data_IF_122110834155
#
_entry.id   IF_122110834155
#
_cell.length_a   1.000
_cell.length_b   1.000
_cell.length_c   1.000
_cell.angle_alpha   90.00
_cell.angle_beta   90.00
_cell.angle_gamma   90.00
#
_symmetry.space_group_name_H-M   'P 1'
#
loop_
_entity.id
_entity.type
_entity.pdbx_description
1 polymer ?
#
# COMPACT_ATOMS: atom_id res chain seq x y z
N UNK A 1 1.02 -11.04 9.19
CA UNK A 1 0.22 -10.28 10.07
C UNK A 1 -1.70 -10.27 10.03
N UNK A 2 -1.70 -10.69 9.09
CA UNK A 2 -3.49 -10.28 8.92
C UNK A 2 -4.36 -12.00 9.29
N UNK A 3 -4.38 -12.59 10.45
CA UNK A 3 -4.78 -13.45 10.79
C UNK A 3 -5.43 -13.20 12.20
N UNK A 4 -5.24 -12.24 13.20
CA UNK A 4 -5.92 -11.91 14.25
C UNK A 4 -6.96 -12.75 14.65
N UNK A 5 -7.96 -11.75 13.26
CA UNK A 5 -9.43 -11.54 13.77
C UNK A 5 -10.06 -13.12 13.32
N UNK A 6 -9.44 -13.84 12.91
CA UNK A 6 -9.45 -15.27 12.70
C UNK A 6 -9.44 -15.87 13.88
N UNK A 7 -8.10 -15.91 14.21
CA UNK A 7 -7.46 -16.37 15.42
C UNK A 7 -8.11 -15.97 17.22
N UNK A 8 -8.31 -14.83 17.39
CA UNK A 8 -8.77 -14.40 18.22
C UNK A 8 -10.68 -14.11 18.70
N UNK A 9 -10.93 -13.92 17.19
CA UNK A 9 -12.34 -13.92 17.62
C UNK A 9 -13.34 -14.95 16.45
N UNK A 10 -12.41 -15.80 15.85
CA UNK A 10 -13.16 -16.74 15.23
C UNK A 10 -13.90 -16.16 13.48
N UNK A 11 -13.37 -14.76 13.22
CA UNK A 11 -14.22 -14.12 12.18
C UNK A 11 -13.41 -14.73 10.99
N UNK A 12 -14.03 -14.13 9.64
CA UNK A 12 -13.22 -14.33 8.19
C UNK A 12 -12.11 -14.03 8.95
N UNK A 13 -10.70 -14.45 7.76
CA UNK A 13 -9.71 -14.29 7.41
C UNK A 13 -9.19 -12.74 6.78
N UNK A 14 -8.21 -11.82 7.37
CA UNK A 14 -8.31 -10.30 7.18
C UNK A 14 -8.48 -10.33 5.56
N UNK A 15 -8.14 -9.40 4.88
CA UNK A 15 -8.48 -9.33 3.08
C UNK A 15 -6.58 -9.55 2.82
N UNK A 16 -6.74 -9.70 1.54
CA UNK A 16 -4.87 -10.09 1.17
C UNK A 16 -4.56 -8.30 0.96
N UNK A 17 -3.12 -8.21 1.38
CA UNK A 17 -2.70 -7.09 1.29
C UNK A 17 -2.84 -6.02 -0.26
N UNK A 18 -3.02 -7.14 -1.27
CA UNK A 18 -3.23 -6.58 -2.45
C UNK A 18 -4.57 -5.66 -2.51
N UNK A 19 -5.80 -6.76 -2.05
CA UNK A 19 -6.93 -6.12 -1.97
C UNK A 19 -6.70 -4.71 -1.17
N UNK A 20 -5.90 -4.82 0.01
CA UNK A 20 -5.91 -3.53 1.10
C UNK A 20 -5.42 -2.11 0.31
N UNK A 21 -4.51 -2.54 -0.44
CA UNK A 21 -4.06 -1.63 -1.37
C UNK A 21 -5.14 -0.98 -2.49
N UNK A 22 -5.67 -1.64 -3.08
CA UNK A 22 -6.80 -1.04 -3.50
C UNK A 22 -8.00 -1.00 -2.83
N UNK A 23 -8.48 -1.19 -2.14
CA UNK A 23 -9.42 -0.62 -0.79
C UNK A 23 -8.93 0.91 -0.45
N UNK A 24 -7.41 1.65 -0.62
CA UNK A 24 -7.15 2.60 -0.20
C UNK A 24 -6.98 3.58 -0.88
N UNK A 25 -7.25 3.11 -2.73
CA UNK A 25 -6.97 4.27 -3.63
C UNK A 25 -8.25 5.43 -3.42
N UNK A 26 -9.58 4.45 -3.34
CA UNK A 26 -10.33 5.91 -3.28
C UNK A 26 -10.00 7.19 -1.94
N UNK A 27 -9.70 6.41 -1.06
CA UNK A 27 -8.91 7.30 0.41
C UNK A 27 -7.49 8.31 0.02
N UNK A 28 -7.03 7.83 -0.85
CA UNK A 28 -5.75 8.75 -1.13
C UNK A 28 -6.33 9.32 -2.02
N UNK A 29 -6.92 9.36 -3.39
CA UNK A 29 -7.96 10.34 -4.05
C UNK A 29 -8.21 11.46 -3.86
N UNK A 30 -9.49 10.95 -2.75
CA UNK A 30 -9.68 12.04 -1.89
C UNK A 30 -8.97 12.93 -0.76
N UNK A 31 -7.71 12.19 -0.73
CA UNK A 31 -6.64 13.15 0.54
C UNK A 31 -6.03 14.03 -0.39
N UNK A 32 -5.24 13.88 -1.73
CA UNK A 32 -5.02 14.44 -3.06
C UNK A 32 -5.65 15.28 -3.50
N UNK A 33 -7.04 15.33 -3.60
CA UNK A 33 -8.09 16.46 -4.08
C UNK A 33 -8.58 18.01 -3.06
N UNK A 34 -7.87 16.90 -1.79
CA UNK A 34 -8.02 18.06 -0.55
C UNK A 34 -6.68 18.78 -0.76
N UNK A 35 -6.17 18.82 -1.65
CA UNK A 35 -4.21 19.37 -1.68
C UNK A 35 -3.14 18.59 -0.56
N UNK A 36 -3.61 17.21 0.19
CA UNK A 36 -3.31 16.80 0.85
C UNK A 36 -1.63 15.91 -0.24
N UNK A 37 -0.76 15.60 0.30
CA UNK A 37 0.55 14.92 -0.37
C UNK A 37 0.12 13.39 -0.09
N UNK A 38 0.78 12.75 -1.31
CA UNK A 38 0.20 11.08 -1.02
C UNK A 38 1.54 10.66 -0.16
N UNK A 39 2.91 10.61 0.12
CA UNK A 39 3.49 10.32 1.72
C UNK A 39 2.74 10.69 2.73
N UNK A 40 1.88 11.69 3.37
CA UNK A 40 0.86 11.45 3.99
C UNK A 40 0.12 10.29 4.54
N UNK A 41 -0.25 9.52 3.56
CA UNK A 41 -0.83 8.29 3.61
C UNK A 41 0.27 7.33 3.48
N UNK A 42 0.69 7.11 2.59
CA UNK A 42 1.65 5.92 2.20
C UNK A 42 2.97 5.50 2.98
N UNK A 43 3.31 6.44 3.90
CA UNK A 43 4.26 6.19 5.02
C UNK A 43 3.77 5.12 5.91
N UNK A 44 2.64 5.36 5.78
CA UNK A 44 1.67 3.96 6.70
C UNK A 44 1.59 2.73 6.66
N UNK A 45 1.51 2.86 5.09
CA UNK A 45 1.21 1.38 4.57
C UNK A 45 2.80 0.75 4.13
N UNK A 46 3.94 1.85 4.22
CA UNK A 46 5.36 0.94 4.00
C UNK A 46 5.73 -0.57 4.31
N UNK A 47 4.62 -1.01 5.71
CA UNK A 47 4.76 -2.24 6.05
C UNK A 47 3.95 -3.09 5.52
N UNK A 48 3.16 -3.11 4.63
CA UNK A 48 1.72 -3.61 4.28
C UNK A 48 2.00 -4.87 3.03
N UNK A 49 3.48 -5.17 2.66
CA UNK A 49 4.11 -6.22 2.15
C UNK A 49 4.83 -7.07 3.17
N UNK A 50 4.97 -6.25 4.36
CA UNK A 50 6.24 -6.82 5.28
C UNK A 50 6.98 -8.79 5.37
N UNK A 51 7.91 -8.71 4.83
CA UNK A 51 8.35 -10.72 4.29
C UNK A 51 7.98 -10.93 3.39
N UNK A 52 7.21 -10.56 2.08
CA UNK A 52 6.72 -10.82 0.89
C UNK A 52 8.28 -10.41 -0.15
N UNK A 53 8.12 -11.38 -1.18
CA UNK A 53 9.07 -10.77 -2.20
C UNK A 53 8.54 -9.58 -2.99
N UNK A 54 9.52 -8.48 -3.14
CA UNK A 54 9.03 -7.31 -3.47
C UNK A 54 8.78 -6.17 -2.60
N UNK A 55 8.54 -6.80 -1.41
CA UNK A 55 8.28 -5.40 -0.30
C UNK A 55 9.57 -4.47 -0.33
N UNK A 56 10.66 -5.01 -1.13
CA UNK A 56 11.60 -4.03 -1.04
C UNK A 56 11.81 -2.71 -2.05
N UNK A 57 11.05 -3.43 -2.91
CA UNK A 57 10.39 -2.48 -3.84
C UNK A 57 9.23 -1.79 -3.91
N UNK A 58 8.62 -2.24 -3.40
CA UNK A 58 7.37 -1.59 -2.65
C UNK A 58 7.51 -0.35 -1.86
N UNK A 59 8.69 -0.68 -0.80
CA UNK A 59 9.06 0.85 0.39
C UNK A 59 9.84 1.37 -0.67
N UNK A 60 11.01 1.21 -1.47
CA UNK A 60 11.68 1.90 -2.19
C UNK A 60 10.99 3.06 -3.37
N UNK A 61 10.05 2.40 -4.21
CA UNK A 61 9.07 3.53 -4.84
C UNK A 61 8.32 4.30 -4.02
N UNK A 62 7.74 3.49 -3.27
CA UNK A 62 6.83 4.91 -2.12
C UNK A 62 7.50 6.35 -1.51
N UNK A 63 8.47 5.57 -0.45
CA UNK A 63 9.89 6.35 -0.13
C UNK A 63 10.17 7.74 -0.90
N UNK A 64 10.70 7.00 -2.29
CA UNK A 64 11.29 7.95 -3.03
C UNK A 64 10.44 9.20 -3.84
N UNK A 65 9.10 7.94 -4.59
CA UNK A 65 8.43 9.27 -5.41
C UNK A 65 7.37 9.55 -4.23
N UNK A 66 6.73 9.42 -3.29
CA UNK A 66 5.47 9.53 -2.52
C UNK A 66 6.08 10.79 -2.22
N UNK A 67 7.06 11.75 -2.16
CA UNK A 67 7.36 12.81 -1.63
C UNK A 67 7.17 13.87 -2.69
N UNK A 68 7.09 13.70 -3.75
CA UNK A 68 6.74 14.66 -5.14
C UNK A 68 5.37 15.86 -5.16
N UNK A 69 5.50 16.76 -5.72
CA UNK A 69 4.26 17.52 -5.39
C UNK A 69 3.44 16.79 -6.49
N UNK A 70 3.56 16.23 -7.89
CA UNK A 70 2.44 15.45 -8.02
C UNK A 70 2.35 13.81 -8.56
N UNK A 71 2.91 13.34 -7.08
CA UNK A 71 2.84 12.41 -6.53
C UNK A 71 1.53 12.03 -6.34
N UNK A 72 1.07 11.02 -7.39
CA UNK A 72 -0.65 10.65 -7.32
C UNK A 72 -0.48 9.00 -7.36
N UNK A 73 -1.57 8.05 -7.53
CA UNK A 73 -2.34 7.15 -7.83
C UNK A 73 -1.23 5.90 -8.39
N UNK A 74 -0.46 6.84 -9.39
CA UNK A 74 0.36 5.86 -10.58
C UNK A 74 1.63 5.21 -9.45
N UNK A 75 1.85 6.42 -8.15
CA UNK A 75 3.45 5.61 -7.66
C UNK A 75 2.79 4.93 -6.90
N UNK A 76 1.84 4.67 -6.23
CA UNK A 76 0.73 3.25 -5.83
C UNK A 76 1.09 2.15 -6.81
N UNK A 77 0.62 2.27 -7.86
CA UNK A 77 0.46 1.41 -8.78
C UNK A 77 2.02 0.97 -9.74
N UNK A 78 2.98 1.76 -9.90
CA UNK A 78 4.00 1.74 -9.78
C UNK A 78 5.03 0.14 -8.31
N UNK A 79 4.70 1.01 -7.18
CA UNK A 79 4.84 0.23 -5.94
C UNK A 79 4.37 -1.16 -6.14
N UNK A 80 3.15 -1.35 -6.39
CA UNK A 80 2.27 -2.46 -6.38
C UNK A 80 2.72 -3.68 -7.64
N UNK A 81 3.10 -2.83 -8.69
CA UNK A 81 3.89 -4.07 -9.47
C UNK A 81 5.33 -4.04 -9.27
N UNK A 82 6.44 -3.51 -8.49
CA UNK A 82 6.93 -4.57 -7.63
C UNK A 82 7.08 -5.32 -6.80
N UNK A 83 5.78 -5.45 -6.20
CA UNK A 83 5.29 -6.74 -5.63
C UNK A 83 5.35 -7.53 -6.32
N UNK A 84 4.44 -7.81 -7.12
CA UNK A 84 3.26 -8.84 -8.33
C UNK A 84 5.12 -9.07 -9.59
N UNK A 85 5.52 -8.10 -9.82
CA UNK A 85 6.91 -9.02 -10.58
C UNK A 85 7.75 -10.04 -9.76
N UNK A 86 7.49 -10.01 -8.46
CA UNK A 86 8.27 -10.83 -7.94
C UNK A 86 7.72 -12.11 -7.01
N UNK A 87 6.21 -11.79 -6.92
CA UNK A 87 5.23 -12.89 -6.68
C UNK A 87 4.98 -13.82 -7.48
N UNK A 88 5.07 -13.50 -9.02
CA UNK A 88 5.06 -14.35 -9.79
C UNK A 88 6.35 -15.42 -9.88
#
# INVERSE_FOLDING_TARGET
LGRADAVIFGAAPGPDPFEVAERMKPYIADHLARGGRLHQVARHMLGLFHGRPGARGWRRVLSERGHGTDAGLDVLDAALTEVRRLAA
#
